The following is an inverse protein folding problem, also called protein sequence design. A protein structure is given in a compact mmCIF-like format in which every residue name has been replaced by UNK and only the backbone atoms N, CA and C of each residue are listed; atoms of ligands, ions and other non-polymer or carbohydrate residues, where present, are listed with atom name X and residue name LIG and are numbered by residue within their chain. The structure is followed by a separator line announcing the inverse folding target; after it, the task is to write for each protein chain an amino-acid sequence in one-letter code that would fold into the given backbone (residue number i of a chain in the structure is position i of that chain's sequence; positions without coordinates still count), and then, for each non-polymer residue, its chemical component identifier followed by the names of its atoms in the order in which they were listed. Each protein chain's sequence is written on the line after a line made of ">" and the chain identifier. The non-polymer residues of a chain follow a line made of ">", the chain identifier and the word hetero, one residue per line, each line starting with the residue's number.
data_IF_013778944678
#
_entry.id   IF_013778944678
#
_cell.length_a   1.000
_cell.length_b   1.000
_cell.length_c   1.000
_cell.angle_alpha   90.00
_cell.angle_beta   90.00
_cell.angle_gamma   90.00
#
_symmetry.space_group_name_H-M   'P 1'
#
loop_
_entity.id
_entity.type
_entity.pdbx_description
1 polymer ?
#
# COMPACT_ATOMS: atom_id res chain seq x y z
N UNK A 1 13.49 12.51 -1.83
CA UNK A 1 12.29 11.69 -1.17
C UNK A 1 11.24 12.32 -1.75
N UNK A 2 10.54 11.53 -3.33
CA UNK A 2 9.68 11.96 -3.86
C UNK A 2 8.62 12.06 -2.71
N UNK A 3 7.91 12.64 -2.48
CA UNK A 3 6.45 12.29 -1.65
C UNK A 3 5.54 11.83 -2.52
N UNK A 4 5.63 11.70 -3.56
CA UNK A 4 4.64 11.17 -4.32
C UNK A 4 4.93 10.34 -4.96
N UNK A 5 5.99 9.14 -4.55
CA UNK A 5 6.01 8.27 -5.11
C UNK A 5 6.62 7.52 -3.80
N UNK A 6 5.99 6.95 -2.82
CA UNK A 6 6.21 5.78 -1.92
C UNK A 6 6.08 4.45 -1.96
N UNK A 7 6.08 3.83 -3.55
CA UNK A 7 5.98 2.49 -3.65
C UNK A 7 6.57 1.57 -2.70
N UNK A 8 7.89 1.64 -2.23
CA UNK A 8 8.54 1.28 -1.33
C UNK A 8 8.93 1.37 -0.11
N UNK A 9 7.80 2.70 0.39
CA UNK A 9 7.87 2.48 1.45
C UNK A 9 6.99 1.50 2.67
N UNK A 10 7.27 0.33 2.71
CA UNK A 10 6.32 -0.32 3.01
C UNK A 10 6.85 -1.83 4.06
N UNK A 11 6.97 -2.80 4.51
CA UNK A 11 7.58 -3.53 5.49
C UNK A 11 7.74 -4.68 4.01
N UNK A 12 9.02 -5.05 3.99
CA UNK A 12 9.66 -6.26 3.15
C UNK A 12 9.00 -7.62 3.04
N UNK A 13 8.31 -7.98 4.10
CA UNK A 13 7.34 -9.27 4.65
C UNK A 13 6.04 -9.04 3.73
N UNK A 14 5.68 -7.80 3.32
CA UNK A 14 4.22 -7.55 2.84
C UNK A 14 4.77 -7.66 1.03
N UNK A 15 5.80 -7.57 0.67
CA UNK A 15 6.48 -7.74 -0.91
C UNK A 15 6.67 -9.35 -0.94
N UNK A 16 7.08 -9.94 -0.02
CA UNK A 16 7.55 -11.78 0.37
C UNK A 16 6.25 -12.23 0.12
N UNK A 17 5.52 -12.15 0.91
CA UNK A 17 3.90 -12.14 0.99
C UNK A 17 3.18 -12.25 -0.46
N UNK A 18 3.17 -11.08 -1.21
CA UNK A 18 2.77 -10.90 -2.57
C UNK A 18 3.33 -11.90 -3.32
N UNK A 19 4.98 -12.13 -3.24
CA UNK A 19 5.43 -13.27 -4.08
C UNK A 19 4.97 -14.23 -3.72
N UNK A 20 4.72 -14.95 -2.97
CA UNK A 20 3.91 -16.19 -2.40
C UNK A 20 2.61 -16.16 -2.81
N UNK A 21 1.91 -15.68 -2.89
CA UNK A 21 0.44 -15.54 -3.61
C UNK A 21 0.97 -15.03 -5.39
N UNK A 22 1.47 -14.77 -5.58
CA UNK A 22 1.67 -14.80 -7.15
C UNK A 22 2.26 -15.75 -7.78
N UNK A 23 3.01 -16.60 -6.96
CA UNK A 23 3.88 -17.90 -7.37
C UNK A 23 2.80 -19.09 -7.04
N UNK A 24 1.66 -18.84 -6.28
CA UNK A 24 0.77 -20.04 -5.71
C UNK A 24 -0.66 -19.51 -6.84
N UNK A 25 -0.78 -18.36 -7.76
CA UNK A 25 -1.77 -18.38 -8.56
C UNK A 25 -2.88 -18.16 -7.50
N UNK A 26 -2.94 -17.03 -6.32
CA UNK A 26 -3.69 -17.11 -5.48
C UNK A 26 -4.19 -15.74 -5.67
N UNK A 27 -5.44 -15.14 -6.52
CA UNK A 27 -6.06 -13.55 -6.69
C UNK A 27 -7.62 -14.03 -6.67
N UNK A 28 -8.04 -14.20 -5.23
CA UNK A 28 -8.78 -14.11 -4.10
C UNK A 28 -8.79 -12.31 -3.87
N UNK A 29 -9.92 -11.66 -4.03
CA UNK A 29 -9.94 -10.31 -3.30
C UNK A 29 -10.23 -10.38 -1.80
N UNK A 30 -9.63 -9.73 -1.31
CA UNK A 30 -9.33 -9.19 0.43
C UNK A 30 -9.44 -8.29 1.08
N UNK A 31 -10.38 -7.92 1.72
CA UNK A 31 -10.94 -6.58 2.54
C UNK A 31 -9.94 -6.37 3.67
N UNK A 32 -9.27 -5.37 3.76
CA UNK A 32 -8.54 -4.80 5.40
C UNK A 32 -9.36 -3.15 5.32
N UNK A 33 -8.98 -3.65 6.80
CA UNK A 33 -9.77 -1.99 7.46
C UNK A 33 -8.24 -1.31 8.03
N UNK A 34 -8.43 0.08 7.32
CA UNK A 34 -7.43 1.43 8.02
C UNK A 34 -7.89 1.90 9.17
N UNK A 35 -7.76 1.64 11.06
CA UNK A 35 -8.26 2.29 11.68
C UNK A 35 -7.01 3.18 12.79
N UNK A 36 -7.31 3.54 13.80
CA UNK A 36 -5.86 3.90 14.62
C UNK A 36 -6.64 3.29 15.95
N UNK A 37 -5.78 3.07 17.08
CA UNK A 37 -6.48 2.41 18.36
C UNK A 37 -6.33 3.00 19.20
N UNK A 38 -6.00 4.22 19.38
CA UNK A 38 -6.29 5.41 20.65
C UNK A 38 -6.55 6.57 19.95
N UNK A 39 -6.98 7.67 21.20
CA UNK A 39 -6.87 8.80 20.46
C UNK A 39 -6.11 9.70 20.57
N UNK A 40 -5.39 10.64 19.74
CA UNK A 40 -3.92 11.07 19.63
C UNK A 40 -3.95 12.33 21.21
N UNK A 41 -3.10 12.56 21.71
CA UNK A 41 -2.54 13.09 22.84
C UNK A 41 -3.79 12.80 24.31
N UNK A 42 -4.84 11.30 24.53
CA UNK A 42 -5.53 11.05 24.79
C UNK A 42 -6.87 12.29 24.86
N UNK A 43 -6.89 13.02 23.93
CA UNK A 43 -8.45 13.42 23.53
C UNK A 43 -9.55 12.75 23.55
N UNK A 44 -10.89 13.23 23.48
CA UNK A 44 -11.96 12.44 23.28
C UNK A 44 -12.28 12.48 21.89
N UNK A 45 -11.55 12.61 20.67
CA UNK A 45 -12.29 12.72 19.93
C UNK A 45 -10.69 12.49 18.79
N UNK A 46 -10.62 11.91 17.34
CA UNK A 46 -9.73 12.18 16.87
C UNK A 46 -10.09 12.98 15.11
N UNK A 47 -9.61 13.39 14.59
CA UNK A 47 -9.48 14.02 13.06
C UNK A 47 -9.22 13.18 11.76
N UNK A 48 -10.40 12.72 11.36
CA UNK A 48 -10.34 12.04 9.60
C UNK A 48 -9.76 13.02 9.01
N UNK A 49 -8.42 12.90 8.10
CA UNK A 49 -8.43 13.61 6.95
C UNK A 49 -7.17 12.82 6.03
N UNK A 50 -7.09 13.75 5.29
CA UNK A 50 -6.15 13.25 3.54
C UNK A 50 -6.95 12.12 3.05
N UNK A 51 -8.00 12.02 2.85
CA UNK A 51 -8.12 10.97 2.10
C UNK A 51 -7.91 11.58 0.61
N UNK A 52 -7.92 12.91 0.40
CA UNK A 52 -7.14 13.14 -1.16
C UNK A 52 -5.53 12.58 -1.61
N UNK A 53 -5.25 12.75 -0.95
CA UNK A 53 -3.66 12.22 -0.85
C UNK A 53 -3.49 10.51 -0.93
N UNK A 54 -4.11 9.92 -0.62
CA UNK A 54 -4.52 8.65 -0.50
C UNK A 54 -5.12 8.13 -1.85
N UNK A 55 -6.11 8.67 -2.14
CA UNK A 55 -6.61 8.46 -3.58
C UNK A 55 -5.63 8.42 -4.38
N UNK A 56 -4.77 10.02 -4.45
CA UNK A 56 -3.97 10.30 -5.63
C UNK A 56 -3.01 8.93 -5.42
N UNK A 57 -1.82 8.90 -4.38
CA UNK A 57 -1.21 7.40 -4.19
C UNK A 57 -1.69 5.99 -4.35
N UNK A 58 -3.16 6.34 -4.29
CA UNK A 58 -3.13 4.59 -4.96
C UNK A 58 -3.46 4.64 -6.49
N UNK A 59 -4.22 5.83 -7.36
CA UNK A 59 -4.16 5.91 -8.49
C UNK A 59 -3.04 5.95 -9.21
N UNK A 60 -1.95 6.58 -8.61
CA UNK A 60 -0.56 6.48 -9.32
C UNK A 60 0.64 5.45 -8.59
N UNK A 61 -0.04 4.44 -7.99
CA UNK A 61 0.61 3.20 -7.23
C UNK A 61 1.29 2.41 -8.73
N UNK A 62 2.73 2.76 -8.48
CA UNK A 62 3.50 1.87 -9.51
C UNK A 62 4.82 2.06 -9.12
N UNK A 63 5.58 0.60 -9.49
CA UNK A 63 7.03 -0.09 -9.52
C UNK A 63 7.92 0.77 -10.87
N UNK A 64 8.87 1.61 -10.37
CA UNK A 64 9.88 2.30 -11.19
C UNK A 64 10.78 0.96 -11.34
N UNK A 65 11.80 1.78 -12.50
CA UNK A 65 12.64 0.97 -12.36
C UNK A 65 13.76 0.64 -11.64
N UNK A 66 13.71 2.14 -11.21
CA UNK A 66 14.40 2.06 -9.75
C UNK A 66 14.22 1.30 -8.48
N UNK A 67 13.04 1.07 -8.36
CA UNK A 67 11.91 0.03 -7.09
C UNK A 67 12.54 -1.18 -7.79
N UNK A 68 12.32 -1.69 -8.80
CA UNK A 68 12.96 -3.06 -9.21
C UNK A 68 14.34 -3.38 -9.38
N UNK A 69 15.09 -2.25 -9.34
CA UNK A 69 16.45 -2.65 -9.15
C UNK A 69 16.61 -3.15 -7.81
N UNK A 70 16.30 -2.27 -6.98
CA UNK A 70 16.82 -2.59 -5.67
C UNK A 70 16.30 -3.78 -4.59
N UNK A 71 14.69 -4.34 -5.62
CA UNK A 71 14.04 -5.09 -5.30
C UNK A 71 15.29 -6.65 -5.54
N UNK A 72 15.33 -6.29 -7.04
CA UNK A 72 16.65 -7.25 -7.20
C UNK A 72 17.47 -7.36 -6.89
N UNK A 73 18.09 -6.30 -6.00
CA UNK A 73 19.40 -6.31 -5.31
C UNK A 73 19.22 -7.20 -4.16
N UNK A 74 17.67 -7.14 -3.72
CA UNK A 74 18.13 -8.13 -2.40
C UNK A 74 18.06 -9.42 -2.30
N UNK A 75 17.95 -10.02 -3.51
CA UNK A 75 18.02 -11.21 -3.93
C UNK A 75 17.23 -12.54 -3.42
N UNK A 76 15.94 -11.81 -3.16
CA UNK A 76 14.92 -12.84 -2.53
C UNK A 76 13.69 -12.90 -3.48
N UNK A 77 13.69 -11.71 -4.42
CA UNK A 77 12.39 -12.04 -5.50
C UNK A 77 12.92 -12.50 -7.15
N UNK A 78 11.98 -13.29 -7.02
CA UNK A 78 12.42 -13.75 -8.76
C UNK A 78 11.93 -12.81 -9.55
N UNK A 79 12.17 -13.26 -11.37
CA UNK A 79 12.31 -11.96 -12.47
C UNK A 79 10.92 -12.00 -12.78
N UNK A 80 9.80 -13.35 -12.60
CA UNK A 80 8.90 -13.43 -13.57
C UNK A 80 7.94 -12.24 -12.76
N UNK A 81 7.59 -12.22 -10.89
CA UNK A 81 7.54 -11.79 -10.18
C UNK A 81 7.70 -10.18 -9.95
N UNK A 82 9.00 -9.97 -10.89
CA UNK A 82 9.78 -8.61 -10.45
C UNK A 82 9.07 -7.91 -11.70
N UNK A 83 8.87 -9.12 -12.71
CA UNK A 83 7.79 -8.30 -14.44
C UNK A 83 6.68 -8.15 -13.92
N UNK A 84 6.33 -8.92 -12.67
CA UNK A 84 4.71 -9.02 -12.51
C UNK A 84 4.91 -7.19 -11.77
N UNK A 85 5.29 -6.77 -10.69
CA UNK A 85 5.36 -5.32 -10.25
C UNK A 85 5.73 -4.33 -11.17
N UNK A 86 6.61 -4.75 -12.35
CA UNK A 86 6.81 -3.55 -13.45
C UNK A 86 5.35 -3.12 -14.00
N UNK A 87 4.70 -3.51 -13.93
CA UNK A 87 2.92 -3.39 -14.41
C UNK A 87 1.98 -3.52 -13.51
N UNK A 88 2.61 -3.24 -12.67
CA UNK A 88 1.25 -3.26 -11.59
C UNK A 88 0.42 -1.93 -11.63
N UNK A 89 -1.26 -1.88 -11.11
CA UNK A 89 -1.48 -1.03 -11.05
C UNK A 89 -2.83 -1.64 -9.50
N UNK A 90 -3.05 -0.93 -8.92
CA UNK A 90 -4.13 -0.81 -8.20
C UNK A 90 -5.95 -1.31 -8.94
N UNK A 91 -6.18 -2.57 -8.67
CA UNK A 91 -7.36 -2.03 -9.09
C UNK A 91 -8.70 -2.54 -8.22
N UNK A 92 -8.53 -2.44 -7.10
CA UNK A 92 -9.35 -2.48 -5.91
C UNK A 92 -10.39 -1.25 -5.71
N UNK A 93 -11.24 -1.37 -4.47
CA UNK A 93 -11.83 -0.21 -4.30
C UNK A 93 -11.54 -0.36 -3.09
N UNK A 94 -11.82 1.51 -2.77
CA UNK A 94 -11.54 2.12 -1.65
C UNK A 94 -12.86 2.68 -0.78
N UNK A 95 -13.49 2.29 0.34
CA UNK A 95 -14.55 2.74 1.14
C UNK A 95 -14.27 3.85 2.46
N UNK A 96 -14.31 4.94 1.99
CA UNK A 96 -13.93 5.94 3.62
C UNK A 96 -15.00 6.43 4.02
N UNK A 97 -15.05 6.76 5.36
CA UNK A 97 -15.96 7.70 6.17
C UNK A 97 -15.79 8.87 5.77
N UNK A 98 -16.51 10.06 5.93
CA UNK A 98 -16.75 11.05 5.39
C UNK A 98 -15.31 12.21 6.40
N UNK A 99 -14.99 12.66 5.82
CA UNK A 99 -13.56 13.80 6.79
C UNK A 99 -13.85 14.52 7.92
N UNK A 100 -13.59 14.45 8.81
CA UNK A 100 -13.73 16.03 10.20
C UNK A 100 -13.40 14.78 11.37
N UNK A 101 -14.46 15.46 11.77
CA UNK A 101 -14.37 15.10 13.41
C UNK A 101 -15.21 13.30 13.87
N UNK A 102 -14.34 12.32 14.27
CA UNK A 102 -14.81 11.00 15.04
C UNK A 102 -15.29 11.23 16.58
N UNK A 103 -15.70 11.12 17.00
CA UNK A 103 -16.03 10.68 18.28
C UNK A 103 -15.91 9.65 18.75
N UNK A 104 -15.38 8.63 19.53
CA UNK A 104 -15.32 7.75 20.58
C UNK A 104 -15.73 7.85 21.62
#
# INVERSE_FOLDING_TARGET
>A
MDINHLTLLTDLYELTMMQGYFKTGNDETVVFDVFYRDNPSGSGYAITCGLDQVIDYIKNLSFSYDDIDYLRDQGIFDEDFLEYLAGYHFTGDIYAIAEGIIKV
#
